data_IF_865402304798
#
_entry.id   IF_865402304798
#
_cell.length_a   1.000
_cell.length_b   1.000
_cell.length_c   1.000
_cell.angle_alpha   90.00
_cell.angle_beta   90.00
_cell.angle_gamma   90.00
#
_symmetry.space_group_name_H-M   'P 1'
#
loop_
_entity.id
_entity.type
_entity.pdbx_description
1 polymer ?
#
# COMPACT_ATOMS: atom_id res chain seq x y z
N UNK A 1 -0.81 7.98 0.35
CA UNK A 1 -1.80 7.66 0.94
C UNK A 1 -2.86 6.01 0.74
N UNK A 2 -2.85 5.19 1.67
CA UNK A 2 -3.41 3.94 1.54
C UNK A 2 -5.08 4.27 1.74
N UNK A 3 -6.11 4.12 1.49
CA UNK A 3 -7.09 3.60 1.81
C UNK A 3 -7.77 2.61 1.72
N UNK A 4 -8.21 1.74 2.85
CA UNK A 4 -8.81 0.48 2.86
C UNK A 4 -10.16 0.17 3.92
N UNK A 5 -10.75 -0.44 2.52
CA UNK A 5 -12.29 -0.36 3.12
C UNK A 5 -12.64 -2.12 3.24
N UNK A 6 -13.48 -2.27 4.59
CA UNK A 6 -13.38 -3.44 4.65
C UNK A 6 -15.46 -3.80 4.20
N UNK A 7 -14.81 -4.86 4.09
CA UNK A 7 -16.18 -5.73 3.47
C UNK A 7 -16.96 -6.65 3.37
N UNK A 8 -16.40 -7.29 4.84
CA UNK A 8 -16.51 -8.75 5.53
C UNK A 8 -15.84 -9.32 7.01
N UNK A 9 -16.69 -9.70 7.67
CA UNK A 9 -16.19 -10.08 9.13
C UNK A 9 -15.53 -10.81 9.42
N UNK A 10 -14.62 -11.54 8.80
CA UNK A 10 -13.61 -11.90 8.67
C UNK A 10 -12.20 -11.61 8.05
N UNK A 11 -11.84 -10.25 7.89
CA UNK A 11 -10.52 -9.34 7.66
C UNK A 11 -9.52 -10.38 8.18
N UNK A 12 -8.61 -10.30 7.78
CA UNK A 12 -7.26 -10.96 8.49
C UNK A 12 -6.88 -9.95 9.32
N UNK A 13 -5.93 -10.05 10.49
CA UNK A 13 -5.83 -8.87 11.47
C UNK A 13 -4.72 -8.16 10.54
N UNK A 14 -4.56 -7.22 10.90
CA UNK A 14 -3.63 -6.13 10.13
C UNK A 14 -2.57 -5.76 11.49
N UNK A 15 -1.47 -5.74 11.54
CA UNK A 15 -0.47 -5.10 12.67
C UNK A 15 -0.09 -3.83 11.93
N UNK A 16 -0.25 -3.00 12.71
CA UNK A 16 0.51 -1.66 12.16
C UNK A 16 1.56 -1.25 13.44
N UNK A 17 2.67 -0.33 13.08
CA UNK A 17 3.62 0.14 14.04
C UNK A 17 3.31 2.01 13.78
N UNK A 18 1.75 2.64 14.69
CA UNK A 18 2.34 3.70 14.59
C UNK A 18 3.09 4.89 14.87
N UNK A 19 3.13 6.15 14.32
CA UNK A 19 4.05 7.11 14.28
C UNK A 19 5.47 6.56 12.97
N UNK A 20 5.11 5.16 12.43
CA UNK A 20 6.62 4.61 11.24
C UNK A 20 6.23 5.42 10.34
N UNK A 21 5.62 6.04 10.09
CA UNK A 21 5.26 6.95 8.45
C UNK A 21 6.59 8.18 9.18
N UNK A 22 6.36 8.79 10.40
CA UNK A 22 7.26 9.84 10.98
C UNK A 22 8.98 9.25 10.55
N UNK A 23 9.36 8.58 11.17
CA UNK A 23 10.75 7.90 10.95
C UNK A 23 11.19 7.18 9.70
N UNK A 24 10.21 6.36 8.91
CA UNK A 24 10.19 6.67 7.62
C UNK A 24 10.73 7.25 7.13
N UNK A 25 10.34 8.81 6.62
CA UNK A 25 10.30 9.95 6.42
C UNK A 25 11.71 10.25 6.56
N UNK A 26 12.23 10.78 7.89
CA UNK A 26 13.31 10.72 8.56
C UNK A 26 14.59 10.13 7.40
N UNK A 27 14.44 8.87 7.56
CA UNK A 27 15.13 7.49 7.21
C UNK A 27 15.62 7.16 5.95
N UNK A 28 14.93 8.11 4.45
CA UNK A 28 14.56 8.32 3.23
C UNK A 28 14.96 9.85 2.99
N UNK A 29 15.91 9.99 1.97
CA UNK A 29 16.05 11.14 1.34
C UNK A 29 15.17 11.76 0.85
N UNK A 30 13.85 12.46 1.34
CA UNK A 30 12.54 12.84 0.77
C UNK A 30 11.78 12.00 0.64
N UNK A 31 11.41 11.16 1.76
CA UNK A 31 10.48 10.01 1.18
C UNK A 31 10.78 8.93 0.07
N UNK A 32 11.93 9.09 -0.67
CA UNK A 32 11.76 8.42 -2.08
C UNK A 32 13.06 7.41 -2.02
N UNK A 33 14.05 7.46 -1.18
CA UNK A 33 15.07 6.51 -1.49
C UNK A 33 14.88 5.09 -0.49
N UNK A 34 14.56 3.75 -1.07
CA UNK A 34 14.28 3.00 -0.17
C UNK A 34 15.08 1.81 -0.86
N UNK A 35 16.20 1.85 -1.53
CA UNK A 35 16.69 1.14 -2.24
C UNK A 35 17.80 0.09 -1.40
N UNK A 36 18.37 0.24 0.33
CA UNK A 36 19.01 0.21 1.00
C UNK A 36 18.34 -1.37 1.78
N UNK A 37 17.03 -0.55 1.60
CA UNK A 37 16.01 -2.04 2.19
C UNK A 37 15.22 -2.87 1.80
N UNK A 38 15.54 -2.70 0.21
CA UNK A 38 15.36 -3.78 -1.03
C UNK A 38 16.72 -5.00 -1.06
N UNK A 39 16.62 -6.08 -0.94
CA UNK A 39 16.76 -7.08 -1.31
C UNK A 39 15.76 -7.97 -2.68
N UNK A 40 17.06 -8.45 -3.40
CA UNK A 40 16.36 -9.35 -4.99
C UNK A 40 15.00 -8.00 -4.92
N UNK A 41 15.22 -6.84 -5.21
CA UNK A 41 14.15 -5.83 -5.40
C UNK A 41 12.28 -6.46 -4.54
N UNK A 42 12.49 -6.90 -3.36
CA UNK A 42 11.40 -7.16 -2.48
C UNK A 42 12.36 -6.21 -1.85
N UNK A 43 10.96 -4.84 -1.20
CA UNK A 43 11.44 -4.51 0.10
C UNK A 43 11.13 -5.46 1.44
N UNK A 44 12.44 -5.17 2.04
CA UNK A 44 12.43 -6.47 2.88
C UNK A 44 12.17 -5.70 4.49
N UNK A 45 10.84 -5.65 4.49
CA UNK A 45 10.25 -4.81 5.82
C UNK A 45 11.04 -5.57 7.17
N UNK A 46 11.71 -6.45 7.26
CA UNK A 46 12.13 -7.36 8.11
C UNK A 46 13.30 -6.77 8.78
N UNK A 47 14.39 -6.21 7.51
CA UNK A 47 15.66 -5.65 7.83
C UNK A 47 15.18 -4.19 8.33
N UNK A 48 14.56 -3.46 7.36
CA UNK A 48 14.16 -2.16 7.86
C UNK A 48 13.78 -1.83 9.36
N UNK A 49 13.04 -2.90 9.88
CA UNK A 49 12.56 -2.78 11.87
C UNK A 49 13.41 -2.93 12.65
N UNK A 50 14.69 -4.20 11.66
CA UNK A 50 15.70 -4.31 12.92
C UNK A 50 16.86 -3.71 13.03
N UNK A 51 17.23 -2.62 11.85
CA UNK A 51 17.88 -1.63 11.68
C UNK A 51 17.58 -0.27 12.34
N UNK A 52 16.68 0.17 12.08
CA UNK A 52 16.30 1.46 12.03
C UNK A 52 16.12 1.65 13.71
N UNK A 53 16.88 1.78 14.32
CA UNK A 53 16.47 1.80 16.29
C UNK A 53 15.25 2.76 16.66
N UNK A 54 15.13 4.02 15.99
CA UNK A 54 13.66 4.15 16.46
C UNK A 54 12.49 3.76 16.30
N UNK A 55 12.70 3.04 14.93
CA UNK A 55 11.58 2.02 14.36
C UNK A 55 11.30 1.21 15.54
N UNK A 56 12.00 0.25 15.90
CA UNK A 56 12.51 -0.80 17.08
C UNK A 56 11.58 -0.80 18.30
N UNK A 57 11.70 1.06 18.92
CA UNK A 57 10.88 1.24 20.39
C UNK A 57 9.45 1.55 19.68
N UNK A 58 8.80 1.99 18.81
CA UNK A 58 7.56 1.80 18.26
C UNK A 58 6.76 0.68 18.29
N UNK A 59 5.54 0.44 19.37
CA UNK A 59 4.51 -0.30 19.63
C UNK A 59 3.82 -0.90 17.79
N UNK A 60 4.58 -2.44 17.78
CA UNK A 60 3.40 -3.28 17.06
C UNK A 60 1.78 -3.14 17.28
N UNK A 61 1.06 -2.75 16.94
CA UNK A 61 -0.64 -2.81 17.17
C UNK A 61 -0.98 -3.80 16.21
N UNK A 62 -1.82 -4.76 16.96
CA UNK A 62 -2.85 -5.13 15.95
C UNK A 62 -4.16 -4.62 16.05
N UNK A 63 -4.38 -4.74 15.17
CA UNK A 63 -6.03 -3.87 14.85
C UNK A 63 -7.22 -4.59 14.40
N UNK A 64 -8.06 -4.57 14.84
CA UNK A 64 -9.28 -5.11 15.02
C UNK A 64 -9.86 -5.19 13.59
N UNK A 65 -10.63 -6.25 13.21
CA UNK A 65 -11.35 -6.38 11.77
C UNK A 65 -11.81 -5.15 11.92
N UNK A 66 -11.93 -4.55 10.35
CA UNK A 66 -12.80 -3.72 9.83
C UNK A 66 -14.23 -4.05 10.09
N UNK A 67 -15.47 -3.50 10.37
CA UNK A 67 -16.58 -3.72 10.22
C UNK A 67 -16.85 -3.38 8.80
N UNK A 68 -17.33 -4.03 8.23
CA UNK A 68 -18.53 -3.89 7.20
C UNK A 68 -19.12 -2.53 6.66
N UNK A 69 -18.17 -1.59 5.46
CA UNK A 69 -18.50 0.14 5.62
C UNK A 69 -17.30 0.89 6.37
N UNK A 70 -16.43 0.36 7.04
CA UNK A 70 -15.31 0.96 7.54
C UNK A 70 -14.24 1.71 6.59
N UNK A 71 -13.82 2.14 6.90
CA UNK A 71 -12.76 2.91 6.00
C UNK A 71 -11.59 3.32 6.90
N UNK A 72 -10.49 2.32 6.32
CA UNK A 72 -9.05 3.00 7.11
C UNK A 72 -8.18 3.98 6.05
N UNK A 73 -7.72 5.28 6.76
CA UNK A 73 -6.66 6.17 5.93
C UNK A 73 -5.37 6.18 6.78
N UNK A 74 -4.41 5.24 5.77
CA UNK A 74 -2.85 5.09 6.30
C UNK A 74 -2.07 5.77 5.10
N UNK A 75 -0.77 6.38 5.80
CA UNK A 75 0.19 7.17 5.18
C UNK A 75 1.19 6.26 4.50
N UNK A 76 1.66 6.25 3.20
CA UNK A 76 2.33 5.56 2.45
C UNK A 76 3.58 4.63 3.35
N UNK A 77 3.76 6.00 4.07
CA UNK A 77 5.51 5.69 4.71
C UNK A 77 5.02 4.34 6.37
N UNK A 78 3.18 4.73 6.67
CA UNK A 78 3.20 3.33 7.60
C UNK A 78 3.75 2.36 7.17
N UNK A 79 4.44 1.36 8.23
CA UNK A 79 4.71 0.34 8.63
C UNK A 79 3.83 -0.47 8.38
N UNK A 80 3.09 -1.09 7.58
CA UNK A 80 2.03 -2.32 8.40
C UNK A 80 2.01 -3.89 7.60
N UNK A 81 1.75 -5.30 8.10
CA UNK A 81 2.03 -5.93 7.88
C UNK A 81 0.26 -6.62 8.12
N UNK A 82 0.11 -7.91 7.06
CA UNK A 82 -0.85 -8.45 7.58
C UNK A 82 -0.61 -9.91 7.54
N UNK A 83 -0.80 -10.35 8.88
CA UNK A 83 -0.92 -11.89 9.60
C UNK A 83 -1.18 -12.71 8.55
N UNK A 84 -0.20 -13.64 8.35
CA UNK A 84 -0.54 -14.98 7.47
C UNK A 84 -1.97 -15.75 8.45
N UNK A 85 -2.56 -15.49 7.56
CA UNK A 85 -4.31 -16.68 7.96
C UNK A 85 -3.70 -18.02 7.73
N UNK A 86 -3.37 -18.62 8.94
CA UNK A 86 -2.65 -19.79 9.01
C UNK A 86 -3.46 -20.98 8.67
N UNK A 87 -4.03 -21.48 7.45
CA UNK A 87 -4.34 -22.47 6.77
C UNK A 87 -4.10 -23.54 7.95
N UNK A 88 -4.06 -24.02 8.09
CA UNK A 88 -3.96 -25.70 7.96
C UNK A 88 -4.98 -26.46 7.59
N UNK A 89 -4.91 -28.15 7.75
CA UNK A 89 -5.76 -28.95 6.63
C UNK A 89 -7.45 -29.05 7.12
N UNK A 90 -7.69 -27.92 7.79
CA UNK A 90 -8.70 -27.33 8.48
C UNK A 90 -9.12 -26.02 8.11
N UNK A 91 -8.89 -25.45 6.68
CA UNK A 91 -9.52 -24.12 6.54
C UNK A 91 -9.36 -24.23 4.80
N UNK A 92 -10.69 -24.75 4.21
CA UNK A 92 -10.72 -24.63 2.58
C UNK A 92 -9.66 -23.24 2.02
N UNK A 93 -8.74 -24.41 1.45
CA UNK A 93 -7.90 -23.84 0.27
C UNK A 93 -8.68 -23.63 -0.72
N UNK A 94 -9.59 -22.97 -0.74
CA UNK A 94 -9.57 -22.22 -2.36
C UNK A 94 -8.83 -21.66 -3.03
N UNK A 95 -7.85 -22.69 -4.41
CA UNK A 95 -7.41 -22.50 -5.15
C UNK A 95 -7.76 -21.17 -5.84
N UNK A 96 -6.90 -20.30 -6.87
CA UNK A 96 -7.60 -19.33 -7.54
C UNK A 96 -8.17 -20.61 -9.02
N UNK A 97 -9.22 -20.77 -8.63
CA UNK A 97 -9.46 -21.91 -10.21
C UNK A 97 -11.25 -21.40 -10.11
N UNK A 98 -10.92 -21.02 -11.20
CA UNK A 98 -12.22 -20.33 -12.72
C UNK A 98 -13.46 -20.14 -11.70
N UNK A 99 -14.00 -19.87 -10.37
CA UNK A 99 -14.72 -19.20 -9.56
C UNK A 99 -14.83 -17.54 -9.55
N UNK A 100 -15.85 -17.47 -9.47
CA UNK A 100 -16.19 -15.64 -9.17
C UNK A 100 -15.64 -15.54 -7.81
N UNK A 101 -15.21 -14.59 -7.58
CA UNK A 101 -14.49 -14.11 -6.43
C UNK A 101 -16.11 -13.99 -5.31
N UNK A 102 -16.54 -14.40 -4.62
CA UNK A 102 -18.32 -14.19 -4.46
C UNK A 102 -18.26 -13.00 -3.55
N UNK A 103 -16.80 -12.34 -3.27
CA UNK A 103 -16.99 -10.98 -2.87
C UNK A 103 -15.18 -10.55 -2.05
N UNK A 104 -14.82 -9.07 -2.99
CA UNK A 104 -13.86 -9.03 -2.47
C UNK A 104 -13.99 -8.50 -0.43
N UNK A 105 -12.68 -9.16 0.14
CA UNK A 105 -12.77 -9.07 1.34
C UNK A 105 -12.37 -7.96 1.40
N UNK A 106 -11.53 -7.21 1.22
CA UNK A 106 -11.09 -5.72 1.09
C UNK A 106 -10.86 -4.98 -0.56
N UNK A 107 -11.32 -3.88 -0.44
CA UNK A 107 -10.36 -2.74 -1.20
C UNK A 107 -9.25 -2.06 -0.93
N UNK A 108 -8.16 -1.88 -1.55
CA UNK A 108 -7.68 -0.54 -1.45
C UNK A 108 -7.21 0.16 -2.66
N UNK A 109 -7.65 1.46 -1.99
CA UNK A 109 -6.88 2.73 -3.04
C UNK A 109 -5.89 3.57 -2.70
N UNK A 110 -5.62 3.45 -3.94
CA UNK A 110 -3.82 4.27 -3.54
C UNK A 110 -4.11 6.05 -3.89
N UNK A 111 -3.63 6.88 -2.55
CA UNK A 111 -3.98 8.38 -3.06
C UNK A 111 -2.82 8.81 -3.38
N UNK A 112 -2.19 9.40 -4.33
CA UNK A 112 -1.43 10.33 -4.31
C UNK A 112 -1.85 12.08 -4.51
N UNK A 113 -0.72 12.64 -3.92
CA UNK A 113 -0.63 14.69 -4.62
C UNK A 113 -1.30 14.33 -5.94
N UNK A 114 -2.09 15.62 -6.21
CA UNK A 114 -1.93 16.09 -7.37
C UNK A 114 -0.59 16.39 -8.30
N UNK A 115 -0.33 16.70 -9.43
CA UNK A 115 0.37 16.81 -10.48
C UNK A 115 2.07 16.28 -9.97
N UNK A 116 1.83 14.62 -9.24
CA UNK A 116 2.69 13.91 -9.16
C UNK A 116 4.01 13.70 -10.68
N UNK A 117 4.67 13.09 -10.38
CA UNK A 117 5.58 12.97 -11.74
C UNK A 117 6.26 10.91 -11.42
N UNK A 118 5.81 10.56 -12.29
CA UNK A 118 7.06 9.35 -12.20
C UNK A 118 8.33 9.36 -12.21
N UNK A 119 8.31 8.31 -10.82
CA UNK A 119 9.96 7.86 -11.03
C UNK A 119 10.56 7.32 -11.60
N UNK A 120 10.06 6.61 -12.90
CA UNK A 120 10.88 5.45 -13.70
C UNK A 120 11.38 4.31 -13.35
N UNK A 121 10.68 4.07 -11.57
CA UNK A 121 11.06 2.41 -10.79
C UNK A 121 9.65 1.32 -11.67
N UNK A 122 10.28 0.67 -12.45
CA UNK A 122 10.00 -0.64 -13.50
C UNK A 122 9.73 -1.24 -12.16
N UNK A 123 9.56 -1.54 -11.04
CA UNK A 123 9.49 -2.81 -10.17
C UNK A 123 8.16 -3.08 -10.12
N UNK A 124 6.92 -2.66 -10.08
CA UNK A 124 5.81 -3.41 -9.69
C UNK A 124 5.37 -3.94 -11.08
N UNK A 125 4.10 -4.43 -11.11
CA UNK A 125 3.26 -4.69 -12.18
C UNK A 125 2.39 -3.50 -13.16
N UNK A 126 2.20 -2.44 -11.95
CA UNK A 126 1.92 -1.61 -12.90
C UNK A 126 2.67 -0.31 -13.71
N UNK A 127 3.91 -0.68 -13.56
CA UNK A 127 4.89 -0.25 -14.70
C UNK A 127 5.74 -1.22 -15.72
N UNK A 128 5.90 -2.50 -15.54
CA UNK A 128 6.27 -3.03 -15.68
C UNK A 128 5.25 -4.50 -16.90
N UNK A 129 4.02 -4.09 -16.33
CA UNK A 129 3.07 -5.17 -17.41
C UNK A 129 2.51 -4.20 -18.72
N UNK A 130 2.16 -4.73 -19.76
CA UNK A 130 1.78 -3.74 -20.55
C UNK A 130 0.46 -3.21 -21.00
N UNK A 131 -0.66 -4.10 -19.87
CA UNK A 131 -2.06 -3.19 -18.87
C UNK A 131 -1.74 -2.55 -18.17
N UNK A 132 -0.33 -2.31 -17.05
CA UNK A 132 -0.21 -1.10 -16.19
C UNK A 132 0.12 0.09 -16.61
N UNK A 133 -1.20 0.82 -15.62
CA UNK A 133 -1.35 2.32 -15.78
C UNK A 133 -0.04 2.99 -16.28
N UNK A 134 1.43 2.05 -15.98
CA UNK A 134 2.48 2.98 -15.79
C UNK A 134 3.52 2.70 -17.19
N UNK A 135 2.99 1.37 -17.87
CA UNK A 135 3.66 0.93 -18.57
C UNK A 135 4.32 2.14 -19.85
N UNK A 136 3.54 2.67 -20.60
CA UNK A 136 3.65 3.59 -21.50
C UNK A 136 4.16 5.09 -20.71
N UNK A 137 4.48 5.27 -19.55
CA UNK A 137 5.20 6.45 -18.82
C UNK A 137 6.62 6.49 -18.69
N UNK A 138 6.90 7.57 -18.98
CA UNK A 138 9.06 7.77 -19.11
C UNK A 138 8.82 8.38 -17.73
N UNK A 139 10.19 8.07 -17.35
CA UNK A 139 10.69 8.93 -16.34
C UNK A 139 10.23 10.70 -15.70
N UNK A 140 10.17 11.39 -15.11
CA UNK A 140 9.92 12.40 -15.02
C UNK A 140 8.45 12.72 -15.85
N UNK A 141 7.41 11.69 -16.51
CA UNK A 141 6.35 12.29 -17.07
C UNK A 141 4.93 12.72 -15.79
N UNK A 142 4.52 13.89 -16.17
CA UNK A 142 3.33 14.06 -15.30
C UNK A 142 2.33 13.10 -15.23
N UNK A 143 1.49 12.58 -14.03
CA UNK A 143 0.74 12.34 -13.75
C UNK A 143 -0.87 12.60 -13.68
N UNK A 144 -1.18 12.82 -14.99
CA UNK A 144 -2.24 13.99 -15.29
C UNK A 144 -3.07 13.74 -16.10
N UNK A 145 -3.38 12.58 -16.31
CA UNK A 145 -4.35 11.73 -17.30
C UNK A 145 -5.41 11.79 -16.66
N UNK A 146 -6.63 12.42 -16.71
CA UNK A 146 -7.45 12.22 -15.53
C UNK A 146 -8.50 10.84 -15.86
N UNK A 147 -8.20 10.08 -16.96
CA UNK A 147 -8.91 8.90 -17.56
C UNK A 147 -8.04 7.68 -16.33
N UNK A 148 -6.64 7.89 -16.32
CA UNK A 148 -5.77 6.76 -15.67
C UNK A 148 -5.92 6.99 -14.09
N UNK A 149 -5.37 8.60 -13.59
CA UNK A 149 -5.34 8.99 -12.49
C UNK A 149 -6.44 10.23 -12.10
N UNK A 150 -7.62 9.42 -11.92
CA UNK A 150 -8.85 10.83 -11.81
C UNK A 150 -8.76 11.45 -10.71
N UNK A 151 -8.94 13.11 -10.68
CA UNK A 151 -8.95 13.96 -9.32
C UNK A 151 -10.52 14.06 -9.01
N UNK A 152 -9.92 13.28 -7.64
CA UNK A 152 -11.44 13.23 -6.90
C UNK A 152 -11.82 13.98 -6.02
N UNK A 153 -11.22 15.12 -5.95
CA UNK A 153 -12.22 16.52 -5.62
C UNK A 153 -11.56 17.58 -6.10
N UNK A 154 -11.94 18.32 -7.30
CA UNK A 154 -11.69 19.75 -7.56
C UNK A 154 -12.34 20.66 -6.87
N UNK A 155 -11.63 21.43 -5.95
CA UNK A 155 -12.04 22.84 -4.88
C UNK A 155 -12.23 23.27 -6.17
N UNK A 156 -13.99 23.94 -6.09
CA UNK A 156 -14.32 24.94 -6.77
C UNK A 156 -13.57 26.49 -6.88
N UNK A 157 -12.73 26.35 -7.49
CA UNK A 157 -11.84 28.27 -7.61
C UNK A 157 -13.58 28.82 -7.42
N UNK A 158 -13.61 29.48 -5.85
CA UNK A 158 -14.22 30.85 -5.77
C UNK A 158 -13.35 31.95 -6.77
N UNK A 159 -13.76 32.30 -7.55
CA UNK A 159 -13.53 33.56 -8.48
C UNK A 159 -13.68 34.97 -7.11
#
# INVERSE_FOLDING_TARGET
MTVSVGLAPRATPMLVIPGSHHVMREFTHDGSDFSHYRTGGVFDMGRAIRKIEPLRTLPVVQLEPLEPGSVMFMNHYTITAVQATMCGVAADYIPPSARTVNCPYQYSMNLMPDHCVFDGLRNSWASRDSHGPLHGYEPGQPLDDDAVFPVIHRALDVE
#
